data_IF_268271650859
#
_entry.id   IF_268271650859
#
_cell.length_a   1.000
_cell.length_b   1.000
_cell.length_c   1.000
_cell.angle_alpha   90.00
_cell.angle_beta   90.00
_cell.angle_gamma   90.00
#
_symmetry.space_group_name_H-M   'P 1'
#
loop_
_entity.id
_entity.type
_entity.pdbx_description
1 polymer ?
#
# COMPACT_ATOMS: atom_id res chain seq x y z
N UNK A 1 -50.06 24.39 5.19
CA UNK A 1 -49.80 24.51 3.40
C UNK A 1 -48.23 24.59 3.74
N UNK A 2 -47.52 24.11 3.27
CA UNK A 2 -46.13 23.70 2.24
C UNK A 2 -45.93 24.80 1.82
N UNK A 3 -44.28 24.30 1.47
CA UNK A 3 -43.42 23.57 0.42
C UNK A 3 -42.63 23.01 0.76
N UNK A 4 -41.70 22.21 0.54
CA UNK A 4 -40.24 21.75 0.61
C UNK A 4 -39.72 22.59 -1.05
N UNK A 5 -38.83 22.98 -0.88
CA UNK A 5 -37.58 22.48 -2.02
C UNK A 5 -36.46 22.87 -1.33
N UNK A 6 -35.68 21.74 -1.68
CA UNK A 6 -34.90 21.09 -1.85
C UNK A 6 -34.64 21.19 -3.17
N UNK A 7 -33.31 21.99 -3.22
CA UNK A 7 -32.16 22.28 -3.89
C UNK A 7 -30.48 21.76 -3.01
N UNK A 8 -30.46 20.68 -3.78
CA UNK A 8 -29.43 19.66 -3.71
C UNK A 8 -28.12 20.48 -4.33
N UNK A 9 -27.28 21.05 -3.98
CA UNK A 9 -25.99 22.03 -4.54
C UNK A 9 -24.64 21.46 -3.78
N UNK A 10 -24.15 20.09 -4.59
CA UNK A 10 -23.19 20.20 -4.88
C UNK A 10 -22.32 20.96 -5.38
N UNK A 11 -21.19 21.81 -4.59
CA UNK A 11 -20.09 22.13 -5.18
C UNK A 11 -19.26 22.24 -4.26
N UNK A 12 -17.69 21.21 -5.15
CA UNK A 12 -16.97 21.47 -5.13
C UNK A 12 -16.10 22.89 -4.80
N UNK A 13 -15.59 23.12 -3.65
CA UNK A 13 -14.84 24.41 -3.54
C UNK A 13 -13.30 24.20 -2.65
N UNK A 14 -12.90 23.56 -3.81
CA UNK A 14 -11.35 23.67 -3.66
C UNK A 14 -11.24 25.81 -4.13
N UNK A 15 -11.06 26.10 -3.14
CA UNK A 15 -10.45 27.67 -2.97
C UNK A 15 -9.53 27.66 -1.86
N UNK A 16 -8.20 27.90 -2.24
CA UNK A 16 -7.44 28.64 -1.32
C UNK A 16 -7.89 29.97 -0.82
N UNK A 17 -7.23 29.73 0.69
CA UNK A 17 -6.96 31.21 1.34
C UNK A 17 -8.02 32.44 0.76
N UNK A 18 -8.94 33.06 1.79
CA UNK A 18 -9.49 34.24 2.29
C UNK A 18 -9.75 34.41 3.71
N UNK A 19 -9.11 35.48 4.34
CA UNK A 19 -9.35 36.05 5.81
C UNK A 19 -10.55 36.64 5.60
N UNK A 20 -11.37 36.33 6.50
CA UNK A 20 -13.01 36.87 6.43
C UNK A 20 -12.65 37.70 7.30
N UNK A 21 -12.77 38.82 7.66
CA UNK A 21 -13.11 40.22 8.50
C UNK A 21 -14.34 40.26 9.06
N UNK A 22 -14.79 39.56 9.99
CA UNK A 22 -15.68 39.89 10.67
C UNK A 22 -15.52 41.39 11.32
N UNK A 23 -16.30 41.90 11.38
CA UNK A 23 -16.46 43.64 11.97
C UNK A 23 -17.36 43.25 12.63
N UNK A 24 -17.68 42.88 14.32
CA UNK A 24 -18.32 44.10 14.82
C UNK A 24 -19.01 42.29 15.66
N UNK A 25 -18.27 42.17 16.93
CA UNK A 25 -18.60 41.79 18.24
C UNK A 25 -18.34 42.47 19.34
N UNK A 26 -19.43 42.46 20.20
CA UNK A 26 -19.39 43.29 21.85
C UNK A 26 -18.65 42.57 22.71
N UNK A 27 -17.33 42.74 23.99
CA UNK A 27 -16.71 42.93 24.30
C UNK A 27 -17.02 42.37 25.34
N UNK A 28 -18.02 41.21 25.46
CA UNK A 28 -18.29 40.11 26.28
C UNK A 28 -18.48 38.70 25.77
N UNK A 29 -17.85 38.36 24.71
CA UNK A 29 -17.47 37.12 24.25
C UNK A 29 -16.12 36.86 24.16
N UNK A 30 -15.28 37.28 25.18
CA UNK A 30 -13.72 36.86 25.06
C UNK A 30 -13.10 35.98 26.22
N UNK A 31 -13.55 35.48 26.55
CA UNK A 31 -13.53 34.53 28.09
C UNK A 31 -13.91 33.37 28.38
N UNK A 32 -14.67 33.02 27.20
CA UNK A 32 -15.10 31.41 26.77
C UNK A 32 -14.53 30.93 25.76
N UNK A 33 -13.34 31.62 25.10
CA UNK A 33 -12.41 31.02 24.11
C UNK A 33 -11.19 31.11 24.21
N UNK A 34 -10.76 31.22 25.29
CA UNK A 34 -9.21 30.54 26.08
C UNK A 34 -8.60 29.32 25.17
N UNK A 35 -9.62 28.21 25.35
CA UNK A 35 -9.57 27.05 25.12
C UNK A 35 -9.17 26.35 24.07
N UNK A 36 -9.76 27.21 22.67
CA UNK A 36 -9.99 27.38 21.09
C UNK A 36 -8.89 27.85 20.52
N UNK A 37 -7.77 27.31 21.20
CA UNK A 37 -6.70 27.18 20.03
C UNK A 37 -5.90 25.65 19.94
N UNK A 38 -6.85 25.28 19.97
CA UNK A 38 -6.40 24.12 18.65
C UNK A 38 -5.81 24.26 17.78
N UNK A 39 -4.46 23.79 18.20
CA UNK A 39 -3.67 23.28 17.10
C UNK A 39 -4.20 23.10 15.61
N UNK A 40 -4.64 23.70 14.52
CA UNK A 40 -4.40 23.77 13.02
C UNK A 40 -3.19 22.95 12.77
N UNK A 41 -3.02 21.63 13.37
CA UNK A 41 -2.30 20.50 12.35
C UNK A 41 -3.30 19.52 11.76
N UNK A 42 -2.68 19.82 10.09
CA UNK A 42 -3.01 18.82 9.50
C UNK A 42 -3.29 17.60 9.96
N UNK A 43 -4.33 16.93 10.46
CA UNK A 43 -4.85 15.30 10.74
C UNK A 43 -3.83 14.64 9.50
N UNK A 44 -2.78 14.74 9.13
CA UNK A 44 -1.75 13.95 8.58
C UNK A 44 -0.87 12.96 9.72
N UNK A 45 -1.15 12.41 9.50
CA UNK A 45 -0.12 11.07 10.51
C UNK A 45 -0.93 10.67 11.95
N UNK A 46 -2.49 10.80 11.52
CA UNK A 46 -2.96 10.06 12.80
C UNK A 46 -3.87 8.95 12.16
N UNK A 47 -3.74 7.87 13.54
CA UNK A 47 -3.74 6.46 13.32
C UNK A 47 -5.19 6.43 13.26
N UNK A 48 -6.69 5.14 12.53
CA UNK A 48 -7.51 5.49 12.85
C UNK A 48 -8.30 4.78 14.31
N UNK A 49 -9.19 4.67 14.03
CA UNK A 49 -9.87 4.17 15.73
C UNK A 49 -9.27 2.81 15.76
N UNK A 50 -8.74 2.15 16.79
CA UNK A 50 -8.36 0.75 17.19
C UNK A 50 -9.49 -0.23 16.75
N UNK A 51 -10.88 0.07 17.11
CA UNK A 51 -11.61 -1.05 16.93
C UNK A 51 -12.45 -1.24 15.84
N UNK A 52 -11.88 0.09 14.75
CA UNK A 52 -12.60 -0.35 13.00
C UNK A 52 -11.65 -0.43 12.44
N UNK A 53 -10.22 -0.66 12.77
CA UNK A 53 -8.99 -1.62 11.92
C UNK A 53 -9.09 -2.81 12.93
N UNK A 54 -9.42 -3.39 13.96
CA UNK A 54 -9.45 -4.66 14.99
C UNK A 54 -9.51 -5.68 13.45
N UNK A 55 -8.35 -6.98 13.04
CA UNK A 55 -7.54 -6.76 14.50
C UNK A 55 -6.21 -6.53 13.83
N UNK A 56 -6.18 -5.26 12.95
CA UNK A 56 -4.98 -4.49 12.45
C UNK A 56 -4.37 -3.30 13.74
N UNK A 57 -3.29 -3.21 13.79
CA UNK A 57 -2.95 -2.27 14.84
C UNK A 57 -2.00 -1.00 14.07
N UNK A 58 -2.18 0.55 14.55
CA UNK A 58 -1.82 0.80 13.69
C UNK A 58 -1.02 2.20 15.21
N UNK A 59 0.51 2.27 14.81
CA UNK A 59 1.20 2.99 14.86
C UNK A 59 1.82 4.23 14.45
N UNK A 60 2.06 5.27 15.65
CA UNK A 60 2.26 6.88 14.50
C UNK A 60 4.07 6.53 15.32
N UNK A 61 5.11 6.85 14.41
CA UNK A 61 6.28 7.11 15.02
C UNK A 61 6.68 8.47 14.39
N UNK A 62 6.54 9.30 15.15
CA UNK A 62 7.36 10.91 14.62
C UNK A 62 6.86 10.83 13.34
N UNK A 63 5.11 11.02 12.71
CA UNK A 63 4.35 11.48 11.88
C UNK A 63 4.65 10.44 10.70
N UNK A 64 5.34 9.31 11.27
CA UNK A 64 5.54 7.82 10.32
C UNK A 64 4.43 7.07 10.48
N UNK A 65 3.41 6.60 9.77
CA UNK A 65 2.61 6.11 10.52
C UNK A 65 2.69 4.07 9.62
N UNK A 66 2.50 2.89 10.50
CA UNK A 66 2.63 1.76 10.20
C UNK A 66 1.65 1.39 10.49
N UNK A 67 1.22 0.18 9.88
CA UNK A 67 0.04 -0.71 10.26
C UNK A 67 0.31 -2.40 10.09
N UNK A 68 0.46 -2.49 11.34
CA UNK A 68 0.61 -4.31 11.29
C UNK A 68 -0.69 -5.06 11.87
N UNK A 69 -1.54 -5.92 10.97
CA UNK A 69 -2.12 -6.83 11.07
C UNK A 69 -1.54 -8.11 11.67
N UNK A 70 -2.15 -8.62 12.67
CA UNK A 70 -1.98 -9.93 13.94
C UNK A 70 -3.33 -10.22 13.56
N UNK A 71 -3.74 -11.77 12.93
CA UNK A 71 -5.39 -12.43 13.17
C UNK A 71 -6.59 -12.37 12.05
N UNK A 72 -6.06 -11.27 10.94
CA UNK A 72 -7.02 -11.73 9.74
C UNK A 72 -7.16 -12.68 9.81
N UNK A 73 -8.43 -13.64 9.46
CA UNK A 73 -8.77 -14.57 9.43
C UNK A 73 -9.58 -14.91 7.39
N UNK A 74 -9.47 -14.48 7.25
CA UNK A 74 -9.36 -14.37 5.50
C UNK A 74 -8.98 -13.03 4.64
N UNK A 75 -8.96 -12.79 3.43
CA UNK A 75 -9.26 -11.70 2.97
C UNK A 75 -9.96 -10.36 2.95
N UNK A 76 -11.15 -10.83 3.15
CA UNK A 76 -12.44 -10.48 3.05
C UNK A 76 -12.62 -9.21 4.61
N UNK A 77 -12.25 -9.90 5.48
CA UNK A 77 -11.76 -9.41 7.06
C UNK A 77 -10.86 -8.25 6.53
N UNK A 78 -9.68 -8.47 6.06
CA UNK A 78 -8.51 -7.52 5.48
C UNK A 78 -9.21 -6.11 4.53
N UNK A 79 -10.50 -6.64 3.76
CA UNK A 79 -10.64 -5.43 2.75
C UNK A 79 -11.98 -5.24 3.48
N UNK A 80 -12.66 -5.34 4.61
CA UNK A 80 -13.44 -4.46 5.57
C UNK A 80 -12.22 -3.57 6.63
N UNK A 81 -11.37 -3.95 6.81
CA UNK A 81 -10.38 -3.07 7.67
C UNK A 81 -10.00 -1.73 6.71
N UNK A 82 -9.97 -1.95 5.27
CA UNK A 82 -9.96 -0.63 4.87
C UNK A 82 -10.96 -0.09 4.07
N UNK A 83 -12.07 -0.45 4.91
CA UNK A 83 -13.38 0.14 4.50
C UNK A 83 -13.42 1.23 5.44
N UNK A 84 -12.26 1.32 6.43
CA UNK A 84 -13.21 2.22 7.64
C UNK A 84 -12.57 3.29 7.49
N UNK A 85 -13.15 4.27 8.46
CA UNK A 85 -12.78 5.88 8.18
C UNK A 85 -11.08 5.80 8.96
N UNK A 86 -10.12 6.04 7.81
CA UNK A 86 -9.13 7.30 7.63
C UNK A 86 -8.78 8.15 8.01
N UNK A 87 -7.84 8.93 8.95
CA UNK A 87 -7.93 10.51 9.09
C UNK A 87 -6.49 10.64 8.25
N UNK A 88 -5.78 9.17 8.16
CA UNK A 88 -4.52 9.83 7.10
C UNK A 88 -4.80 8.19 6.07
N UNK A 89 -4.31 8.76 4.78
CA UNK A 89 -4.66 7.52 3.54
C UNK A 89 -3.22 6.91 3.62
N UNK A 90 -1.72 7.94 3.71
CA UNK A 90 -0.30 7.22 2.87
C UNK A 90 0.26 6.76 4.51
N UNK A 91 0.34 5.65 4.06
CA UNK A 91 1.58 5.08 5.30
C UNK A 91 2.72 4.34 5.07
N UNK A 92 3.66 4.60 5.90
CA UNK A 92 4.89 4.07 5.54
C UNK A 92 5.04 2.40 5.39
N UNK A 93 4.21 2.00 5.93
CA UNK A 93 4.32 0.32 6.21
C UNK A 93 3.36 -0.51 6.19
N UNK A 94 2.81 -1.82 6.00
CA UNK A 94 1.75 -2.72 5.65
C UNK A 94 2.58 -3.58 6.50
N UNK A 95 2.43 -4.37 7.26
CA UNK A 95 2.95 -5.67 7.43
C UNK A 95 1.84 -6.61 7.66
N UNK A 96 1.68 -7.70 7.20
CA UNK A 96 0.80 -9.06 7.07
C UNK A 96 1.83 -10.65 7.43
N UNK A 97 1.01 -10.95 8.63
CA UNK A 97 2.34 -11.96 8.83
C UNK A 97 1.27 -13.09 9.80
N UNK A 98 1.39 -14.28 9.26
CA UNK A 98 0.77 -15.45 9.82
C UNK A 98 -0.41 -15.94 9.16
N UNK A 99 -0.93 -15.78 8.15
CA UNK A 99 -2.22 -16.22 7.82
C UNK A 99 -1.85 -17.15 6.86
N UNK A 100 -2.61 -18.17 7.29
CA UNK A 100 -2.91 -19.77 7.01
C UNK A 100 -3.69 -19.85 6.24
N UNK A 101 -5.39 -19.54 5.94
CA UNK A 101 -6.21 -19.07 5.39
C UNK A 101 -6.37 -18.02 4.41
N UNK A 102 -5.68 -16.64 3.78
CA UNK A 102 -6.15 -16.27 2.89
C UNK A 102 -4.49 -16.99 1.13
N UNK A 103 -5.57 -17.08 1.02
CA UNK A 103 -4.64 -17.72 -0.21
C UNK A 103 -4.64 -16.99 -1.30
N UNK A 104 -5.64 -15.62 -1.70
CA UNK A 104 -5.72 -14.97 -2.58
C UNK A 104 -5.78 -13.39 -2.38
N UNK A 105 -5.17 -12.65 -2.88
CA UNK A 105 -5.12 -11.35 -2.46
C UNK A 105 -5.45 -10.67 -3.53
N UNK A 106 -6.63 -10.02 -3.84
CA UNK A 106 -7.63 -9.30 -4.63
C UNK A 106 -7.63 -8.28 -5.08
N UNK A 107 -7.88 -7.19 -6.40
CA UNK A 107 -7.51 -5.99 -6.55
C UNK A 107 -9.05 -5.71 -5.44
N UNK A 108 -8.31 -4.02 -5.39
CA UNK A 108 -9.07 -3.39 -4.65
C UNK A 108 -8.98 -3.24 -3.20
N UNK A 109 -8.22 -4.55 -2.25
CA UNK A 109 -8.75 -5.38 -0.83
C UNK A 109 -8.10 -4.32 0.14
N UNK A 110 -7.44 -3.10 -0.19
CA UNK A 110 -6.48 -2.08 0.28
C UNK A 110 -7.38 -0.83 0.46
N UNK A 111 -8.59 -0.46 -0.52
CA UNK A 111 -9.31 0.48 -0.81
C UNK A 111 -8.59 1.78 -1.26
N UNK A 112 -8.72 2.64 -1.06
CA UNK A 112 -7.68 3.90 -1.18
C UNK A 112 -6.90 4.16 -0.31
N UNK A 113 -5.94 3.26 0.87
CA UNK A 113 -5.01 3.34 1.59
C UNK A 113 -3.70 2.73 1.24
N UNK A 114 -2.56 3.65 0.64
CA UNK A 114 -1.61 3.59 0.52
C UNK A 114 -0.44 3.46 1.26
N UNK A 115 0.76 2.77 0.83
CA UNK A 115 1.38 1.84 1.33
C UNK A 115 3.06 2.53 0.38
N UNK A 116 3.82 2.78 1.24
CA UNK A 116 5.24 2.78 0.74
C UNK A 116 6.06 1.60 0.43
N UNK A 117 5.55 0.57 1.70
CA UNK A 117 6.30 -0.76 2.20
C UNK A 117 5.47 -1.67 2.69
N UNK A 118 5.06 -2.55 1.59
CA UNK A 118 4.23 -3.99 1.84
C UNK A 118 4.78 -4.54 2.19
N UNK A 119 4.16 -6.19 3.12
CA UNK A 119 5.07 -6.86 3.77
C UNK A 119 4.54 -8.14 4.18
N UNK A 120 3.86 -8.68 3.08
CA UNK A 120 3.27 -10.04 3.51
C UNK A 120 3.76 -11.51 3.56
N UNK A 121 4.43 -11.99 4.63
CA UNK A 121 5.58 -12.95 4.87
C UNK A 121 5.10 -14.06 6.20
N UNK A 122 5.69 -15.60 5.73
CA UNK A 122 4.99 -15.99 6.24
C UNK A 122 3.95 -16.84 6.17
N UNK A 123 2.85 -16.83 5.56
CA UNK A 123 1.65 -17.26 4.88
C UNK A 123 1.10 -18.48 4.27
N UNK A 124 -0.20 -17.88 3.28
CA UNK A 124 -0.43 -19.01 2.78
C UNK A 124 -0.59 -18.59 1.19
N UNK A 125 -0.83 -17.53 1.02
CA UNK A 125 -0.71 -16.69 -0.55
C UNK A 125 -0.39 -17.28 -1.34
N UNK A 126 -1.18 -18.00 -2.56
CA UNK A 126 -0.98 -18.55 -3.44
C UNK A 126 -1.45 -17.89 -4.92
N UNK A 127 -2.40 -16.65 -4.86
CA UNK A 127 -2.72 -15.51 -5.66
C UNK A 127 -2.66 -14.77 -5.74
N UNK A 128 -1.70 -13.34 -6.12
CA UNK A 128 -2.08 -12.45 -6.13
C UNK A 128 -2.71 -11.84 -8.01
N UNK A 129 -3.97 -10.98 -7.66
CA UNK A 129 -4.56 -10.66 -8.91
C UNK A 129 -3.65 -9.95 -9.51
N UNK A 130 -4.02 -9.88 -10.83
CA UNK A 130 -3.66 -8.67 -11.65
C UNK A 130 -4.40 -7.22 -10.92
N UNK A 131 -3.26 -6.12 -10.72
CA UNK A 131 -3.68 -4.91 -10.24
C UNK A 131 -3.79 -5.00 -9.10
N UNK A 132 -3.68 -5.64 -8.05
CA UNK A 132 -3.60 -5.83 -6.67
C UNK A 132 -2.91 -4.88 -5.52
N UNK A 133 -2.24 -4.32 -6.23
CA UNK A 133 -1.22 -3.23 -5.61
C UNK A 133 -1.63 -1.60 -6.87
N UNK A 134 -2.40 -1.83 -7.60
CA UNK A 134 -2.28 -0.50 -8.40
C UNK A 134 -2.68 0.81 -7.50
N UNK A 135 -3.74 0.66 -6.74
CA UNK A 135 -3.62 1.93 -6.51
C UNK A 135 -2.94 2.49 -4.95
N UNK A 136 -1.72 2.03 -5.10
CA UNK A 136 -0.22 2.70 -4.63
C UNK A 136 0.45 2.71 -5.64
N UNK A 137 0.60 2.34 -6.82
CA UNK A 137 1.52 2.10 -7.77
C UNK A 137 1.79 3.80 -7.85
N UNK A 138 2.10 4.89 -7.41
CA UNK A 138 2.57 6.06 -6.69
C UNK A 138 3.26 6.35 -5.38
N UNK A 139 2.90 4.87 -4.66
CA UNK A 139 3.95 5.23 -3.49
C UNK A 139 4.84 3.80 -2.90
N UNK A 140 4.67 2.92 -3.40
CA UNK A 140 4.65 1.58 -3.29
C UNK A 140 6.03 1.51 -3.70
N UNK A 141 7.22 1.63 -2.63
CA UNK A 141 8.99 1.04 -3.13
C UNK A 141 9.35 -0.39 -2.79
N UNK A 142 8.28 -0.69 -2.19
CA UNK A 142 9.31 -2.34 -1.31
C UNK A 142 7.88 -3.27 -1.15
N UNK A 143 7.97 -4.13 -1.86
CA UNK A 143 6.83 -5.31 -1.99
C UNK A 143 7.36 -6.32 -1.80
N UNK A 144 7.33 -7.02 -0.48
CA UNK A 144 8.34 -8.08 0.00
C UNK A 144 6.76 -9.32 0.28
N UNK A 145 6.75 -10.58 -0.41
CA UNK A 145 5.87 -11.44 -0.39
C UNK A 145 6.92 -12.88 -0.58
N UNK A 146 7.92 -12.70 0.17
CA UNK A 146 8.64 -13.71 0.69
C UNK A 146 7.96 -15.01 1.75
N UNK A 147 7.93 -16.18 1.45
CA UNK A 147 7.70 -17.27 1.93
C UNK A 147 5.96 -17.56 2.26
N UNK A 148 5.57 -17.82 1.23
CA UNK A 148 4.21 -17.68 0.57
C UNK A 148 3.95 -19.26 -0.14
N UNK A 149 2.93 -19.64 -0.99
CA UNK A 149 2.52 -20.15 -1.82
C UNK A 149 2.12 -19.96 -2.86
N UNK A 150 2.72 -18.80 -3.79
CA UNK A 150 2.76 -18.07 -5.07
C UNK A 150 3.46 -19.62 -6.28
N UNK A 151 2.80 -19.63 -7.15
CA UNK A 151 2.56 -20.25 -8.35
C UNK A 151 3.04 -19.37 -9.55
N UNK A 152 2.56 -18.05 -9.58
CA UNK A 152 2.78 -17.36 -10.36
C UNK A 152 2.51 -15.75 -9.98
N UNK A 153 2.81 -14.72 -10.47
CA UNK A 153 2.90 -13.56 -9.83
C UNK A 153 2.42 -12.57 -11.11
N UNK A 154 1.64 -11.54 -11.17
CA UNK A 154 1.41 -10.58 -12.36
C UNK A 154 2.42 -9.59 -12.71
N UNK A 155 3.85 -10.33 -13.07
CA UNK A 155 5.15 -9.22 -13.74
C UNK A 155 4.85 -7.95 -14.88
N UNK A 156 3.29 -8.20 -15.25
CA UNK A 156 3.17 -7.80 -16.52
C UNK A 156 2.28 -6.16 -15.72
N UNK A 157 1.77 -5.88 -14.33
CA UNK A 157 1.28 -5.01 -14.08
C UNK A 157 2.18 -4.42 -13.29
N UNK A 158 3.87 -4.64 -13.09
CA UNK A 158 4.55 -3.58 -12.96
C UNK A 158 5.16 -2.34 -13.16
N UNK A 159 4.62 -2.62 -14.49
CA UNK A 159 4.85 -1.11 -15.44
C UNK A 159 4.04 -0.32 -14.93
N UNK A 160 3.01 -0.36 -13.87
CA UNK A 160 2.08 0.57 -13.37
C UNK A 160 2.72 1.71 -11.87
N UNK A 161 3.45 0.26 -11.45
CA UNK A 161 4.21 0.61 -9.99
C UNK A 161 5.19 1.77 -10.63
N UNK A 162 5.23 3.02 -10.91
CA UNK A 162 6.16 3.97 -10.92
C UNK A 162 7.50 4.03 -10.24
N UNK A 163 7.32 3.75 -9.11
CA UNK A 163 8.12 4.28 -7.66
C UNK A 163 8.81 3.03 -7.70
N UNK A 164 8.36 1.41 -7.87
CA UNK A 164 8.67 0.29 -6.93
C UNK A 164 10.11 0.01 -7.28
N UNK A 165 11.27 -0.35 -6.19
CA UNK A 165 12.52 0.03 -6.50
C UNK A 165 12.67 -1.67 -6.06
N UNK A 166 12.04 -2.50 -5.13
CA UNK A 166 12.31 -3.88 -4.71
C UNK A 166 11.16 -4.59 -4.84
N UNK A 167 11.63 -5.55 -5.24
CA UNK A 167 10.67 -7.00 -5.03
C UNK A 167 11.35 -8.14 -4.67
N UNK A 168 10.58 -8.44 -4.10
CA UNK A 168 11.30 -10.35 -3.31
C UNK A 168 9.91 -10.96 -3.52
N UNK A 169 10.09 -11.94 -4.17
CA UNK A 169 8.71 -13.37 -4.18
C UNK A 169 9.65 -14.60 -3.63
N UNK A 170 10.86 -14.32 -2.74
CA UNK A 170 12.24 -15.20 -2.11
C UNK A 170 10.85 -16.34 -1.70
N UNK A 171 11.87 -17.70 -1.52
CA UNK A 171 10.63 -18.64 -1.35
C UNK A 171 9.36 -18.84 -1.32
N UNK A 172 8.51 -18.93 -2.58
CA UNK A 172 7.60 -19.32 -3.17
C UNK A 172 7.78 -20.38 -4.04
N UNK A 173 6.65 -21.03 -4.55
CA UNK A 173 6.41 -21.78 -5.40
C UNK A 173 6.07 -21.41 -7.19
N UNK A 174 7.08 -20.27 -8.13
CA UNK A 174 7.01 -19.65 -8.42
C UNK A 174 7.35 -21.15 -10.01
N UNK A 175 6.95 -21.44 -10.50
CA UNK A 175 6.91 -22.91 -12.01
C UNK A 175 7.13 -22.04 -12.98
N UNK A 176 7.78 -23.03 -14.13
CA UNK A 176 7.55 -22.63 -15.00
C UNK A 176 9.00 -21.32 -15.96
N UNK A 177 8.34 -21.03 -16.85
CA UNK A 177 9.38 -20.02 -17.26
C UNK A 177 9.02 -18.22 -16.82
N UNK A 178 10.28 -17.91 -16.34
CA UNK A 178 10.31 -16.81 -15.67
C UNK A 178 10.05 -15.94 -17.14
N UNK A 179 8.43 -14.72 -17.02
CA UNK A 179 8.59 -13.92 -18.66
C UNK A 179 9.55 -12.85 -18.18
N UNK A 180 8.97 -11.85 -19.47
CA UNK A 180 9.36 -10.47 -20.05
C UNK A 180 9.46 -9.71 -18.87
N UNK A 181 10.05 -8.97 -17.72
CA UNK A 181 9.08 -8.31 -16.29
C UNK A 181 9.79 -6.57 -17.12
N UNK A 182 8.86 -5.63 -17.12
CA UNK A 182 8.72 -4.61 -17.45
C UNK A 182 8.69 -3.58 -15.89
N UNK A 183 9.41 -2.59 -15.88
CA UNK A 183 9.47 -2.25 -14.45
C UNK A 183 10.68 -0.30 -14.74
N UNK A 184 10.14 0.70 -14.67
CA UNK A 184 10.28 1.77 -15.00
C UNK A 184 11.83 2.22 -13.43
N UNK A 185 11.17 1.39 -12.52
CA UNK A 185 11.86 2.15 -11.29
C UNK A 185 12.44 0.32 -10.43
N UNK A 186 12.39 -0.68 -10.70
CA UNK A 186 12.95 -1.81 -9.93
C UNK A 186 14.58 -2.21 -10.36
N UNK A 187 14.80 -2.01 -9.21
CA UNK A 187 16.41 -1.93 -8.65
C UNK A 187 16.57 -2.92 -8.26
N UNK A 188 16.05 -3.91 -7.59
CA UNK A 188 15.93 -5.16 -6.72
C UNK A 188 15.34 -6.13 -7.11
N UNK A 189 15.78 -7.18 -7.41
CA UNK A 189 13.99 -8.43 -7.33
C UNK A 189 15.21 -9.61 -7.03
N UNK A 190 14.58 -10.31 -6.31
CA UNK A 190 14.54 -12.19 -5.38
C UNK A 190 13.64 -12.43 -5.81
N UNK A 191 14.66 -13.75 -6.36
CA UNK A 191 13.21 -15.16 -6.95
C UNK A 191 14.00 -16.48 -6.70
N UNK A 192 14.87 -16.15 -5.42
CA UNK A 192 15.53 -17.57 -5.29
C UNK A 192 14.66 -18.15 -4.41
N UNK A 193 14.93 -19.58 -4.28
CA UNK A 193 14.41 -20.70 -3.76
C UNK A 193 12.69 -20.70 -4.63
N UNK A 194 12.54 -20.88 -6.10
CA UNK A 194 11.41 -21.19 -6.36
C UNK A 194 11.62 -21.97 -7.25
N UNK A 195 10.66 -22.65 -8.08
CA UNK A 195 10.24 -24.06 -8.90
C UNK A 195 10.52 -23.67 -10.57
N UNK A 196 11.13 -22.50 -10.65
CA UNK A 196 11.12 -21.89 -12.55
C UNK A 196 12.32 -22.92 -13.28
N UNK A 197 11.58 -23.41 -13.94
CA UNK A 197 11.89 -24.31 -15.06
C UNK A 197 12.98 -23.55 -15.93
N UNK A 198 12.92 -21.93 -16.21
CA UNK A 198 13.87 -21.32 -17.48
C UNK A 198 13.62 -19.81 -17.48
N UNK A 199 14.16 -19.41 -18.04
CA UNK A 199 14.33 -17.78 -17.72
C UNK A 199 13.94 -17.69 -19.28
N UNK A 200 12.91 -16.43 -20.05
CA UNK A 200 12.53 -15.91 -21.08
C UNK A 200 13.72 -15.11 -21.77
N UNK A 201 14.40 -15.28 -22.98
CA UNK A 201 15.13 -14.34 -23.89
C UNK A 201 14.31 -12.65 -23.08
N UNK A 202 15.25 -12.09 -22.89
CA UNK A 202 15.19 -10.78 -23.00
C UNK A 202 14.51 -10.56 -21.76
N UNK A 203 14.28 -11.37 -20.54
CA UNK A 203 13.50 -11.47 -19.25
C UNK A 203 13.78 -10.46 -18.80
N UNK A 204 14.99 -9.52 -18.49
CA UNK A 204 15.39 -8.53 -17.93
C UNK A 204 15.10 -7.00 -18.91
N UNK A 205 14.96 -7.44 -20.15
CA UNK A 205 15.34 -6.10 -20.79
C UNK A 205 14.36 -4.83 -20.74
N UNK A 206 13.30 -4.97 -19.68
CA UNK A 206 12.42 -4.29 -19.65
C UNK A 206 12.44 -3.25 -18.23
N UNK A 207 13.76 -3.64 -17.40
CA UNK A 207 14.28 -3.51 -16.00
C UNK A 207 15.25 -2.24 -16.11
N UNK A 208 15.32 -1.19 -16.84
CA UNK A 208 16.31 -0.16 -16.96
C UNK A 208 17.33 0.31 -15.83
N UNK A 209 16.64 0.35 -14.81
CA UNK A 209 17.05 0.64 -13.53
C UNK A 209 17.63 -0.64 -12.56
N UNK A 210 17.60 -2.10 -13.00
CA UNK A 210 18.01 -2.89 -12.06
C UNK A 210 19.58 -2.92 -11.76
N UNK A 211 19.64 -3.11 -10.40
CA UNK A 211 21.06 -2.84 -9.95
C UNK A 211 21.54 -4.32 -9.44
N UNK A 212 20.08 -4.98 -8.51
CA UNK A 212 20.31 -6.60 -8.17
C UNK A 212 19.52 -7.37 -8.09
N UNK A 213 20.20 -8.49 -8.93
CA UNK A 213 19.12 -9.84 -8.86
C UNK A 213 19.83 -11.37 -8.14
N UNK A 214 19.34 -11.59 -7.69
CA UNK A 214 18.75 -13.18 -7.28
C UNK A 214 17.91 -14.36 -7.51
N UNK A 215 18.51 -15.47 -7.77
CA UNK A 215 17.28 -16.02 -8.55
C UNK A 215 17.63 -17.74 -8.18
N UNK A 216 18.75 -18.04 -7.53
CA UNK A 216 18.99 -19.14 -7.40
C UNK A 216 18.81 -19.88 -6.02
N UNK A 217 18.69 -21.37 -5.36
CA UNK A 217 18.25 -21.84 -4.17
C UNK A 217 19.84 -21.42 -3.16
N UNK A 218 20.82 -21.15 -3.80
CA UNK A 218 21.99 -21.21 -3.09
C UNK A 218 22.94 -19.56 -3.14
N UNK A 219 21.88 -18.64 -2.90
CA UNK A 219 22.61 -17.31 -2.66
C UNK A 219 23.56 -16.83 -3.00
N UNK A 220 23.67 -16.96 -4.62
CA UNK A 220 24.37 -16.25 -5.93
C UNK A 220 23.71 -15.04 -6.34
N UNK A 221 23.79 -14.37 -5.78
CA UNK A 221 23.49 -13.04 -6.69
C UNK A 221 24.48 -12.82 -7.34
N UNK A 222 23.75 -12.78 -9.02
CA UNK A 222 23.93 -12.23 -10.21
C UNK A 222 24.49 -10.71 -10.22
N UNK A 223 25.94 -10.30 -9.37
CA UNK A 223 26.06 -8.77 -9.95
C UNK A 223 26.60 -9.03 -11.14
N UNK A 224 25.99 -7.61 -12.00
CA UNK A 224 25.88 -7.26 -13.25
C UNK A 224 25.39 -8.34 -13.99
N UNK A 225 24.11 -8.06 -14.57
CA UNK A 225 23.70 -8.50 -16.02
C UNK A 225 24.29 -7.89 -16.72
N UNK A 226 24.35 -8.96 -18.10
CA UNK A 226 24.66 -8.15 -19.10
C UNK A 226 23.28 -7.23 -19.85
N UNK A 227 24.03 -6.21 -20.12
CA UNK A 227 22.78 -5.41 -20.85
C UNK A 227 22.39 -5.61 -21.63
#
# INVERSE_FOLDING_TARGET
>A
FTLIILFRVMYYLHLCGFIIFVTGINSEIIEHYRDAAFSSGSAEGECPEPGDIAPCVCENTNGSLSMSCSGIQDEDELARVFEASYPSREFKKLSLSMYWNMTVLRNGVFGDVKFSHVSIVSGALETVEDYAFWNMSTTLRVLELQINNLRTFPFHTLTECGVLETLTLWENKLEGTLPQIVSPSLKTLYLGYNSLTGISHGAFNGLPKLEKIALNSAGYELKNLPK
#
